data_IF_355488706184
#
_entry.id   IF_355488706184
#
_cell.length_a   1.000
_cell.length_b   1.000
_cell.length_c   1.000
_cell.angle_alpha   90.00
_cell.angle_beta   90.00
_cell.angle_gamma   90.00
#
_symmetry.space_group_name_H-M   'P 1'
#
loop_
_entity.id
_entity.type
_entity.pdbx_description
1 polymer ?
#
# COMPACT_ATOMS: atom_id res chain seq x y z
N UNK A 1 -10.45 9.29 -10.05
CA UNK A 1 -9.23 10.09 -9.87
C UNK A 1 -7.72 9.59 -10.64
N UNK A 2 -7.78 10.02 -11.58
CA UNK A 2 -6.99 9.41 -12.95
C UNK A 2 -6.52 10.61 -13.45
N UNK A 3 -6.01 11.93 -12.92
CA UNK A 3 -6.44 13.13 -13.10
C UNK A 3 -4.32 13.62 -12.65
N UNK A 4 -4.49 13.10 -11.87
CA UNK A 4 -2.57 13.35 -10.94
C UNK A 4 -1.30 12.70 -11.94
N UNK A 5 -1.81 11.39 -12.33
CA UNK A 5 -1.22 10.93 -12.97
C UNK A 5 -0.55 11.13 -14.20
N UNK A 6 -1.11 11.86 -14.84
CA UNK A 6 -1.55 12.63 -16.18
C UNK A 6 -0.81 13.97 -16.61
N UNK A 7 -0.72 14.32 -15.47
CA UNK A 7 0.03 15.94 -14.82
C UNK A 7 1.14 15.82 -14.30
N UNK A 8 1.42 14.62 -13.71
CA UNK A 8 2.88 14.97 -13.09
C UNK A 8 4.11 14.18 -14.21
N UNK A 9 3.60 13.58 -15.47
CA UNK A 9 4.31 12.91 -16.43
C UNK A 9 4.92 14.37 -17.58
N UNK A 10 3.82 15.46 -17.49
CA UNK A 10 4.15 16.58 -18.21
C UNK A 10 4.57 17.53 -17.97
N UNK A 11 4.84 17.91 -16.13
CA UNK A 11 4.92 19.36 -15.68
C UNK A 11 5.83 19.06 -14.58
N UNK A 12 7.15 18.89 -14.39
CA UNK A 12 8.18 18.93 -14.04
C UNK A 12 7.89 19.74 -12.38
N UNK A 13 7.53 20.93 -12.68
CA UNK A 13 7.82 22.43 -12.56
C UNK A 13 6.13 22.96 -11.61
N UNK A 14 4.87 21.99 -11.67
CA UNK A 14 4.19 22.98 -10.84
C UNK A 14 3.95 22.39 -9.08
N UNK A 15 3.93 22.77 -8.14
CA UNK A 15 3.41 23.49 -7.06
C UNK A 15 2.06 23.14 -6.96
N UNK A 16 1.60 21.43 -7.07
CA UNK A 16 0.05 21.21 -6.62
C UNK A 16 -0.13 21.24 -5.76
N UNK A 17 -0.71 21.84 -4.98
CA UNK A 17 -1.43 22.15 -3.58
C UNK A 17 -2.60 21.03 -3.31
N UNK A 18 -2.36 20.26 -3.18
CA UNK A 18 -2.98 18.90 -3.00
C UNK A 18 -4.19 18.92 -2.11
N UNK A 19 -5.19 19.67 -1.75
CA UNK A 19 -6.35 19.79 -0.77
C UNK A 19 -6.89 18.19 -0.78
N UNK A 20 -6.63 17.45 0.17
CA UNK A 20 -7.57 16.30 0.82
C UNK A 20 -6.50 15.08 0.92
N UNK A 21 -5.02 15.54 0.93
CA UNK A 21 -3.90 14.44 1.12
C UNK A 21 -3.88 14.82 3.18
N UNK A 22 -4.20 13.68 3.69
CA UNK A 22 -2.91 13.72 4.79
C UNK A 22 -1.89 14.19 4.87
N UNK A 23 -1.91 15.61 5.80
CA UNK A 23 -0.29 15.81 5.49
C UNK A 23 0.01 15.33 7.31
N UNK A 24 -0.93 14.93 7.64
CA UNK A 24 -0.72 14.80 9.32
C UNK A 24 -1.19 13.17 9.41
N UNK A 25 -0.62 12.58 10.59
CA UNK A 25 -1.06 11.04 11.12
C UNK A 25 -2.50 11.53 11.45
N UNK A 26 -3.32 12.71 12.06
CA UNK A 26 -4.81 12.62 12.15
C UNK A 26 -5.27 12.92 11.08
N UNK A 27 -5.39 13.47 9.87
CA UNK A 27 -5.54 13.56 8.85
C UNK A 27 -5.84 11.84 8.52
N UNK A 28 -4.90 11.09 8.71
CA UNK A 28 -4.67 9.77 7.81
C UNK A 28 -5.53 9.06 8.79
N UNK A 29 -5.78 9.40 10.13
CA UNK A 29 -6.54 8.30 10.66
C UNK A 29 -8.09 8.90 10.60
N UNK A 30 -8.70 10.32 10.32
CA UNK A 30 -9.76 10.84 10.06
C UNK A 30 -10.26 10.09 8.68
N UNK A 31 -9.10 10.20 7.63
CA UNK A 31 -9.55 9.75 6.33
C UNK A 31 -9.99 8.04 6.25
N UNK A 32 -8.98 6.97 7.35
CA UNK A 32 -9.53 5.74 7.56
C UNK A 32 -10.83 5.83 8.30
N UNK A 33 -11.20 6.12 9.08
CA UNK A 33 -12.44 6.43 9.68
C UNK A 33 -13.74 6.83 9.03
N UNK A 34 -13.68 7.80 7.91
CA UNK A 34 -14.43 7.93 6.96
C UNK A 34 -14.85 7.33 5.79
N UNK A 35 -13.57 7.04 5.37
CA UNK A 35 -13.09 6.06 4.20
C UNK A 35 -12.58 5.03 4.32
N UNK A 36 -12.59 3.51 4.74
CA UNK A 36 -10.76 3.13 4.61
C UNK A 36 -10.40 2.36 2.88
N UNK A 37 -11.67 3.02 2.03
CA UNK A 37 -11.31 2.48 0.92
C UNK A 37 -10.08 3.86 0.18
N UNK A 38 -11.17 5.22 0.61
CA UNK A 38 -9.94 6.01 -0.04
C UNK A 38 -8.68 6.42 0.96
N UNK A 39 -8.47 5.85 2.20
CA UNK A 39 -7.48 5.67 2.98
C UNK A 39 -6.59 4.86 2.18
N UNK A 40 -6.91 3.73 1.75
CA UNK A 40 -6.22 2.64 0.92
C UNK A 40 -5.53 3.52 -0.03
N UNK A 41 -6.54 3.69 -0.78
CA UNK A 41 -5.59 4.73 -1.98
C UNK A 41 -5.30 5.69 -2.18
N UNK A 42 -4.85 6.50 -1.32
CA UNK A 42 -4.38 7.50 -0.52
C UNK A 42 -3.03 6.68 -0.29
N UNK A 43 -2.94 5.67 0.78
CA UNK A 43 -1.37 5.16 0.87
C UNK A 43 -0.84 4.88 0.06
N UNK A 44 -1.52 3.98 -0.76
CA UNK A 44 -0.99 2.95 -2.00
C UNK A 44 -0.58 4.88 -3.29
N UNK A 45 -0.79 5.41 -3.12
CA UNK A 45 -0.70 6.96 -3.95
C UNK A 45 0.66 7.83 -3.16
N UNK A 46 1.57 7.49 -2.06
CA UNK A 46 2.43 7.56 -1.24
C UNK A 46 3.59 6.90 -1.76
N UNK A 47 3.74 5.89 -2.08
CA UNK A 47 4.46 4.57 -2.38
C UNK A 47 4.01 4.32 -3.85
N UNK A 48 4.69 4.64 -5.15
CA UNK A 48 4.49 4.48 -6.58
C UNK A 48 3.99 3.36 -6.69
N UNK A 49 2.98 2.95 -6.47
CA UNK A 49 2.20 1.59 -6.54
C UNK A 49 1.31 1.50 -7.97
N UNK A 50 1.90 0.20 -8.57
CA UNK A 50 0.43 0.11 -9.47
C UNK A 50 -0.55 -0.59 -9.00
N UNK A 51 -1.68 0.11 -9.04
CA UNK A 51 -3.11 -0.65 -8.47
C UNK A 51 -3.27 -2.40 -9.35
N UNK A 52 -3.67 -3.22 -8.51
CA UNK A 52 -4.28 -4.47 -9.08
C UNK A 52 -5.26 -4.00 -10.29
N UNK A 53 -5.06 -3.78 -11.33
CA UNK A 53 -6.13 -3.85 -12.34
C UNK A 53 -7.32 -3.01 -12.25
N UNK A 54 -7.86 -2.84 -13.47
CA UNK A 54 -9.12 -2.53 -14.06
C UNK A 54 -10.20 -2.99 -13.44
N UNK A 55 -10.02 -4.19 -12.52
CA UNK A 55 -10.65 -5.20 -12.54
C UNK A 55 -11.30 -5.15 -10.58
N UNK A 56 -12.35 -4.67 -10.93
CA UNK A 56 -13.56 -4.77 -8.90
C UNK A 56 -12.04 -5.05 -8.20
N UNK A 57 -11.96 -4.39 -6.97
CA UNK A 57 -11.16 -4.35 -5.88
C UNK A 57 -11.42 -5.85 -5.23
N UNK A 58 -9.79 -6.29 -5.05
CA UNK A 58 -9.69 -7.16 -4.66
C UNK A 58 -9.92 -7.43 -3.22
N UNK A 59 -11.59 -7.23 -2.66
CA UNK A 59 -12.16 -7.92 -1.76
C UNK A 59 -11.47 -9.20 -1.80
N UNK A 60 -11.28 -10.13 -2.33
CA UNK A 60 -11.36 -11.85 -2.84
C UNK A 60 -9.46 -12.14 -2.79
N UNK A 61 -8.24 -11.31 -3.34
CA UNK A 61 -7.56 -11.56 -3.25
C UNK A 61 -6.37 -10.97 -2.16
N UNK A 62 -6.62 -9.83 -1.24
CA UNK A 62 -5.73 -9.69 -0.42
C UNK A 62 -4.32 -8.46 -0.86
N UNK A 63 -4.36 -8.40 -2.47
CA UNK A 63 -3.51 -7.47 -2.52
C UNK A 63 -3.84 -6.16 -2.92
N UNK A 64 -3.38 -4.97 -2.08
CA UNK A 64 -3.71 -3.86 -2.03
C UNK A 64 -3.03 -3.26 -3.42
N UNK A 65 -1.45 -3.55 -3.79
CA UNK A 65 -1.04 -2.73 -4.73
C UNK A 65 0.62 -3.76 -5.12
N UNK A 66 0.62 -3.40 -6.27
CA UNK A 66 2.15 -3.89 -6.39
C UNK A 66 3.27 -2.82 -6.26
N UNK A 67 4.29 -3.28 -5.64
CA UNK A 67 5.67 -2.29 -6.39
C UNK A 67 6.59 -2.96 -6.59
N UNK A 68 6.86 -2.18 -7.92
CA UNK A 68 8.37 -2.63 -8.40
C UNK A 68 9.55 -2.02 -8.55
N UNK A 69 10.43 -2.76 -8.54
CA UNK A 69 11.70 -2.08 -7.98
C UNK A 69 13.07 -2.55 -8.99
N UNK A 70 13.92 -2.10 -9.27
CA UNK A 70 14.92 -2.27 -9.67
C UNK A 70 16.40 -2.95 -8.72
N UNK A 71 16.79 -4.28 -8.81
CA UNK A 71 17.97 -4.58 -7.68
C UNK A 71 18.67 -5.49 -8.96
N UNK A 72 20.12 -4.30 -8.97
CA UNK A 72 21.24 -5.28 -9.90
C UNK A 72 21.15 -5.54 -11.09
N UNK A 73 20.23 -4.90 -11.81
CA UNK A 73 19.50 -5.00 -13.41
C UNK A 73 18.39 -5.70 -13.60
N UNK A 74 17.75 -6.50 -12.34
CA UNK A 74 16.64 -6.81 -12.69
C UNK A 74 15.44 -6.31 -11.86
N UNK A 75 14.13 -6.62 -12.44
CA UNK A 75 13.06 -5.89 -11.92
C UNK A 75 12.24 -7.05 -10.99
N UNK A 76 12.08 -6.70 -10.00
CA UNK A 76 11.77 -7.44 -8.36
C UNK A 76 10.01 -6.56 -8.49
N UNK A 77 9.41 -7.55 -7.53
CA UNK A 77 8.20 -6.84 -7.23
C UNK A 77 7.77 -7.34 -5.59
N UNK A 78 6.96 -6.13 -5.03
CA UNK A 78 6.64 -6.29 -3.86
C UNK A 78 5.02 -6.43 -3.77
N UNK A 79 4.44 -7.00 -2.71
CA UNK A 79 3.22 -6.70 -2.54
C UNK A 79 3.06 -5.80 -1.72
N UNK A 80 1.85 -5.32 -1.57
CA UNK A 80 1.57 -4.12 -0.47
C UNK A 80 0.17 -4.48 -0.02
N UNK A 81 0.08 -4.54 1.27
CA UNK A 81 -1.45 -4.66 1.52
C UNK A 81 -1.32 -3.43 2.96
N UNK A 82 -2.77 -2.42 2.65
CA UNK A 82 -3.21 -1.39 3.53
C UNK A 82 -3.96 -1.44 4.50
N UNK A 83 -4.11 -1.15 5.72
CA UNK A 83 -5.10 -1.55 6.72
C UNK A 83 -5.20 -0.37 6.95
N UNK A 84 -6.61 0.70 7.59
CA UNK A 84 -6.86 1.53 8.37
C UNK A 84 -7.44 1.36 9.47
N UNK A 85 -7.76 0.01 9.53
CA UNK A 85 -9.26 -0.30 11.13
C UNK A 85 -7.81 -1.76 11.84
N UNK A 86 -8.29 -1.81 12.75
CA UNK A 86 -7.95 -2.95 13.54
C UNK A 86 -7.24 -4.17 12.93
N UNK A 87 -5.60 -4.13 13.35
CA UNK A 87 -4.49 -4.75 12.34
C UNK A 87 -4.06 -6.48 13.29
N UNK A 88 -4.56 -7.17 13.19
CA UNK A 88 -4.02 -8.96 13.28
C UNK A 88 -3.37 -9.66 12.86
N UNK A 89 -2.44 -10.59 13.37
CA UNK A 89 -1.45 -11.33 13.13
C UNK A 89 -2.02 -12.03 11.79
N UNK A 90 -3.35 -12.76 11.80
CA UNK A 90 -3.82 -13.12 10.75
C UNK A 90 -3.63 -12.15 9.27
N UNK A 91 -3.59 -10.97 9.48
CA UNK A 91 -3.39 -10.03 7.90
C UNK A 91 -1.92 -10.01 7.79
N UNK A 92 -0.88 -10.29 8.52
CA UNK A 92 0.42 -10.58 8.26
C UNK A 92 1.05 -11.81 7.91
N UNK A 93 -0.16 -13.07 7.95
CA UNK A 93 0.15 -14.13 7.29
C UNK A 93 -0.62 -14.64 6.34
N UNK A 94 -1.70 -13.60 6.04
CA UNK A 94 -1.94 -13.77 4.70
C UNK A 94 -1.20 -13.18 3.43
N UNK A 95 -0.65 -11.54 3.94
CA UNK A 95 0.40 -11.16 3.01
C UNK A 95 1.15 -12.12 2.81
N UNK A 96 2.08 -12.80 3.57
CA UNK A 96 2.87 -13.85 3.43
C UNK A 96 2.21 -15.07 2.67
N UNK A 97 1.32 -15.41 3.02
CA UNK A 97 1.09 -16.33 1.68
C UNK A 97 0.83 -15.53 0.20
N UNK A 98 0.24 -14.52 0.48
CA UNK A 98 0.10 -13.69 -0.85
C UNK A 98 1.66 -13.78 -1.52
N UNK A 99 2.44 -13.63 -0.69
CA UNK A 99 4.15 -13.30 -1.39
C UNK A 99 4.55 -14.30 -1.62
N UNK A 100 3.86 -15.36 -0.93
CA UNK A 100 4.76 -16.43 -1.92
C UNK A 100 4.06 -16.76 -3.04
N UNK A 101 2.76 -17.14 -2.71
CA UNK A 101 1.99 -17.29 -4.28
C UNK A 101 2.25 -16.28 -5.09
N UNK A 102 2.19 -15.42 -5.14
CA UNK A 102 2.98 -14.30 -6.39
C UNK A 102 4.33 -14.09 -7.05
N UNK A 103 5.31 -15.04 -5.89
CA UNK A 103 6.43 -15.00 -6.11
C UNK A 103 7.22 -13.49 -5.83
N UNK A 104 6.66 -13.04 -5.13
CA UNK A 104 6.97 -11.26 -5.00
C UNK A 104 8.55 -11.55 -4.27
N UNK A 105 9.17 -10.85 -4.09
CA UNK A 105 10.32 -10.67 -3.30
C UNK A 105 10.24 -9.42 -2.18
N UNK A 106 9.27 -9.20 -2.24
CA UNK A 106 8.85 -8.50 -0.62
C UNK A 106 7.60 -8.19 -0.52
N UNK A 107 7.22 -8.17 0.83
CA UNK A 107 5.78 -7.70 1.29
C UNK A 107 5.57 -6.34 2.52
N UNK A 108 5.46 -5.29 2.02
CA UNK A 108 4.62 -4.07 2.91
C UNK A 108 3.47 -4.38 3.31
N UNK A 109 3.52 -4.37 4.70
CA UNK A 109 2.24 -3.78 5.49
C UNK A 109 1.88 -2.34 5.78
N UNK A 110 1.61 -1.59 5.61
CA UNK A 110 0.92 -0.11 5.81
C UNK A 110 -0.18 -0.07 6.71
N UNK A 111 -0.13 0.09 8.05
CA UNK A 111 -0.96 0.70 8.72
C UNK A 111 -0.93 2.25 9.67
N UNK A 112 -2.13 2.44 10.13
CA UNK A 112 -2.03 3.44 11.49
C UNK A 112 -1.82 2.98 12.53
N UNK A 113 -2.10 1.77 13.05
CA UNK A 113 -2.13 1.25 14.15
C UNK A 113 -0.35 0.87 14.12
N UNK A 114 0.07 0.73 15.64
CA UNK A 114 0.99 0.13 16.40
C UNK A 114 0.77 -1.72 16.00
N UNK A 115 2.16 -1.62 15.33
CA UNK A 115 1.66 -3.52 14.72
C UNK A 115 1.90 -4.10 16.68
N UNK A 116 1.24 -4.70 16.46
CA UNK A 116 1.32 -5.69 17.48
C UNK A 116 2.10 -6.79 17.91
N UNK A 117 2.28 -7.56 18.98
CA UNK A 117 3.90 -8.09 19.82
C UNK A 117 3.71 -9.13 18.22
N UNK A 118 2.33 -10.41 18.75
CA UNK A 118 2.20 -11.08 17.56
C UNK A 118 2.38 -11.04 15.96
N UNK A 119 2.77 -9.83 15.35
CA UNK A 119 2.47 -9.39 14.37
C UNK A 119 4.10 -9.26 13.85
N UNK A 120 5.01 -8.61 14.73
CA UNK A 120 6.32 -8.38 15.01
C UNK A 120 6.98 -10.16 14.97
N UNK A 121 6.89 -10.80 15.69
CA UNK A 121 7.04 -12.31 15.71
C UNK A 121 6.78 -13.26 14.31
N UNK A 122 5.60 -12.78 13.73
CA UNK A 122 5.18 -13.18 12.85
C UNK A 122 5.98 -12.62 11.12
N UNK A 123 6.55 -11.75 11.27
CA UNK A 123 7.15 -11.04 10.43
C UNK A 123 8.43 -11.75 9.48
N UNK A 124 8.35 -12.15 8.58
CA UNK A 124 9.52 -13.47 7.93
C UNK A 124 10.48 -11.88 7.75
N UNK A 125 11.66 -11.74 8.35
CA UNK A 125 12.98 -11.20 7.46
C UNK A 125 13.42 -12.10 6.44
N UNK A 126 13.39 -11.63 5.22
CA UNK A 126 14.13 -12.25 4.24
C UNK A 126 15.58 -12.29 4.53
N UNK A 127 15.78 -13.75 4.81
CA UNK A 127 17.53 -14.47 5.08
C UNK A 127 18.00 -14.18 3.81
#
# INVERSE_FOLDING_TARGET
MMIRWRLQSDYSDVELKVIGEPVDLSCANALADQNKYQFQWWALSLIDTRPYGDKKKGAETGIGGYYYFNDGGKTKKAIVSVKGGHVTVSQIRDLNSVVEREKADMGFFITLNNPTGPMKEEQKMLS
#
